data_IF_718181512835
#
_entry.id   IF_718181512835
#
_cell.length_a   1.000
_cell.length_b   1.000
_cell.length_c   1.000
_cell.angle_alpha   90.00
_cell.angle_beta   90.00
_cell.angle_gamma   90.00
#
_symmetry.space_group_name_H-M   'P 1'
#
loop_
_entity.id
_entity.type
_entity.pdbx_description
1 polymer ?
#
# COMPACT_ATOMS: atom_id res chain seq x y z
N UNK A 1 -2.36 -1.76 7.84
CA UNK A 1 -1.52 -2.22 8.39
C UNK A 1 -2.06 -4.07 7.71
N UNK A 2 -1.60 -4.93 8.02
CA UNK A 2 -1.98 -6.17 6.82
C UNK A 2 -1.47 -7.21 8.02
N UNK A 3 -2.25 -8.43 8.62
CA UNK A 3 -1.72 -9.83 9.12
C UNK A 3 -2.10 -10.74 8.25
N UNK A 4 -1.21 -11.53 7.88
CA UNK A 4 -1.97 -12.83 7.02
C UNK A 4 -1.30 -14.13 8.42
N UNK A 5 -2.22 -15.41 7.64
CA UNK A 5 -2.00 -16.26 7.79
C UNK A 5 -2.18 -16.67 9.58
N UNK A 6 -3.52 -15.99 10.19
CA UNK A 6 -3.54 -15.76 11.42
C UNK A 6 -3.80 -17.56 11.68
N UNK A 7 -3.54 -18.00 12.49
CA UNK A 7 -3.94 -19.26 13.27
C UNK A 7 -5.87 -19.54 13.30
N UNK A 8 -6.29 -20.21 13.07
CA UNK A 8 -8.29 -20.22 13.37
C UNK A 8 -7.87 -20.91 14.50
N UNK A 9 -9.44 -21.09 15.28
CA UNK A 9 -9.89 -22.58 16.04
C UNK A 9 -9.16 -23.86 14.87
N UNK A 10 -8.73 -24.91 16.41
CA UNK A 10 -8.67 -26.28 15.73
C UNK A 10 -9.62 -26.85 15.33
N UNK A 11 -8.87 -28.05 13.86
CA UNK A 11 -10.56 -28.68 13.23
C UNK A 11 -11.15 -27.54 12.46
N UNK A 12 -10.78 -26.24 12.30
CA UNK A 12 -11.77 -25.38 11.27
C UNK A 12 -10.79 -25.91 9.66
N UNK A 13 -11.50 -26.55 9.27
CA UNK A 13 -10.52 -27.61 7.94
C UNK A 13 -11.58 -26.88 6.59
N UNK A 14 -11.04 -26.75 5.50
CA UNK A 14 -12.15 -26.42 4.40
C UNK A 14 -12.73 -28.08 3.95
N UNK A 15 -13.38 -28.11 2.66
CA UNK A 15 -13.83 -29.69 2.00
C UNK A 15 -12.77 -30.66 1.28
N UNK A 16 -11.68 -29.90 1.55
CA UNK A 16 -9.83 -30.72 1.04
C UNK A 16 -9.64 -31.32 3.13
N UNK A 17 -9.95 -30.84 3.80
CA UNK A 17 -9.05 -31.33 4.87
C UNK A 17 -8.00 -30.48 5.29
N UNK A 18 -8.43 -29.39 4.43
CA UNK A 18 -7.31 -28.31 4.69
C UNK A 18 -7.28 -27.14 5.98
N UNK A 19 -6.41 -26.83 6.29
CA UNK A 19 -6.65 -25.72 7.77
C UNK A 19 -6.90 -24.32 7.16
N UNK A 20 -8.24 -23.56 7.28
CA UNK A 20 -8.58 -22.66 7.02
C UNK A 20 -7.45 -21.71 7.75
N UNK A 21 -7.05 -20.54 7.29
CA UNK A 21 -6.20 -19.48 8.17
C UNK A 21 -7.26 -18.05 7.56
N UNK A 22 -7.09 -17.07 8.65
CA UNK A 22 -7.33 -15.63 8.77
C UNK A 22 -6.41 -15.18 7.77
N UNK A 23 -6.67 -13.85 7.58
CA UNK A 23 -6.06 -12.81 6.57
C UNK A 23 -6.62 -11.68 6.93
N UNK A 24 -6.15 -10.44 7.62
CA UNK A 24 -6.85 -9.00 8.14
C UNK A 24 -6.10 -7.88 7.68
N UNK A 25 -6.61 -6.84 7.15
CA UNK A 25 -6.33 -5.64 6.38
C UNK A 25 -7.29 -4.64 6.86
N UNK A 26 -6.29 -4.26 7.73
CA UNK A 26 -6.97 -2.42 7.91
C UNK A 26 -6.27 -1.83 7.36
N UNK A 27 -7.21 -0.33 7.04
CA UNK A 27 -6.75 0.41 6.05
C UNK A 27 -7.46 2.07 7.22
N UNK A 28 -6.42 2.71 7.23
CA UNK A 28 -6.15 4.15 7.95
C UNK A 28 -6.09 4.84 6.93
N UNK A 29 -7.09 6.34 7.32
CA UNK A 29 -6.25 7.54 6.42
C UNK A 29 -6.14 8.09 7.65
N UNK A 30 -5.22 8.91 7.24
CA UNK A 30 -4.22 9.90 8.08
C UNK A 30 -4.79 10.67 9.07
N UNK A 31 -4.68 10.58 10.01
CA UNK A 31 -5.55 11.38 10.96
C UNK A 31 -4.26 12.81 11.76
N UNK A 32 -4.58 13.80 12.03
CA UNK A 32 -3.83 14.95 12.33
C UNK A 32 -3.59 14.67 13.68
N UNK A 33 -4.53 14.11 15.02
CA UNK A 33 -4.60 14.07 16.54
C UNK A 33 -3.71 12.66 16.43
N UNK A 34 -3.56 12.40 16.45
CA UNK A 34 -2.92 10.70 16.15
C UNK A 34 -3.34 9.49 16.74
N UNK A 35 -4.64 9.77 16.54
CA UNK A 35 -5.74 8.52 17.62
C UNK A 35 -5.41 7.14 16.76
N UNK A 36 -6.05 7.59 15.39
CA UNK A 36 -6.02 6.24 14.24
C UNK A 36 -4.21 5.17 14.46
N UNK A 37 -3.41 6.36 14.59
CA UNK A 37 -2.01 5.37 15.04
C UNK A 37 -2.13 4.88 16.53
N UNK A 38 -2.51 5.22 17.44
CA UNK A 38 -2.62 4.37 18.69
C UNK A 38 -3.24 3.16 18.24
N UNK A 39 -4.57 3.41 17.42
CA UNK A 39 -5.08 2.29 17.12
C UNK A 39 -4.31 1.04 16.55
N UNK A 40 -3.25 1.23 15.36
CA UNK A 40 -2.42 0.69 14.76
C UNK A 40 -1.58 0.22 15.61
N UNK A 41 -1.06 0.83 16.35
CA UNK A 41 0.05 0.32 17.51
C UNK A 41 -0.60 -1.06 18.56
N UNK A 42 -1.76 -0.61 18.91
CA UNK A 42 -2.76 -1.58 19.77
C UNK A 42 -2.52 -2.82 19.12
N UNK A 43 -2.91 -2.65 17.19
CA UNK A 43 -3.37 -3.75 16.55
C UNK A 43 -1.85 -4.29 16.32
N UNK A 44 -1.01 -3.81 16.23
CA UNK A 44 0.20 -4.15 16.32
C UNK A 44 0.91 -5.44 17.37
N UNK A 45 0.61 -4.42 18.92
CA UNK A 45 1.01 -4.99 19.85
C UNK A 45 0.23 -6.31 19.88
N UNK A 46 -1.25 -6.62 19.72
CA UNK A 46 -1.81 -7.89 20.03
C UNK A 46 -1.45 -9.13 18.65
N UNK A 47 -1.07 -8.30 18.15
CA UNK A 47 -0.10 -9.19 17.00
C UNK A 47 0.78 -10.04 17.62
N UNK A 48 2.04 -8.99 18.08
CA UNK A 48 3.51 -9.11 18.76
C UNK A 48 3.03 -10.41 19.63
N UNK A 49 2.48 -9.86 20.36
CA UNK A 49 1.90 -11.06 21.69
C UNK A 49 0.80 -12.20 20.96
N UNK A 50 0.47 -13.02 20.00
CA UNK A 50 -0.58 -13.90 19.43
C UNK A 50 -1.58 -13.41 19.79
N UNK A 51 -1.96 -12.72 20.43
CA UNK A 51 -3.80 -12.32 20.61
C UNK A 51 -4.51 -12.15 19.95
N UNK A 52 -3.91 -11.76 18.93
CA UNK A 52 -4.41 -10.78 17.74
C UNK A 52 -6.07 -12.19 16.57
N UNK A 53 -5.00 -12.99 16.87
CA UNK A 53 -5.30 -14.58 16.18
C UNK A 53 -6.83 -15.02 17.10
N UNK A 54 -6.57 -14.91 18.08
CA UNK A 54 -7.87 -15.39 19.12
C UNK A 54 -9.08 -14.37 18.57
N UNK A 55 -9.04 -12.94 18.94
CA UNK A 55 -9.74 -12.21 18.81
C UNK A 55 -10.26 -12.61 17.57
N UNK A 56 -9.44 -12.23 16.19
CA UNK A 56 -10.19 -12.47 14.91
C UNK A 56 -10.67 -14.02 14.81
N UNK A 57 -10.58 -14.88 15.51
CA UNK A 57 -11.19 -16.18 14.92
C UNK A 57 -12.60 -16.18 15.91
N UNK A 58 -12.41 -15.54 16.81
CA UNK A 58 -13.93 -15.12 17.35
C UNK A 58 -14.78 -14.37 16.80
N UNK A 59 -14.43 -13.81 15.57
CA UNK A 59 -14.94 -12.57 15.53
C UNK A 59 -15.37 -13.61 13.64
N UNK A 60 -15.06 -14.78 13.20
CA UNK A 60 -15.53 -15.04 12.28
C UNK A 60 -16.05 -16.61 12.59
N UNK A 61 -17.31 -16.92 12.46
CA UNK A 61 -17.82 -17.95 12.36
C UNK A 61 -18.45 -18.56 10.66
N UNK A 62 -18.30 -19.83 10.82
CA UNK A 62 -18.85 -20.67 9.65
C UNK A 62 -20.33 -20.53 9.93
N UNK A 63 -21.63 -20.15 8.63
CA UNK A 63 -22.91 -19.91 8.85
C UNK A 63 -23.41 -21.56 8.73
N UNK A 64 -24.15 -21.79 9.94
CA UNK A 64 -24.79 -22.72 10.52
C UNK A 64 -25.60 -23.13 9.49
N UNK A 65 -25.46 -24.44 9.22
CA UNK A 65 -26.55 -25.31 7.94
C UNK A 65 -26.20 -24.69 7.11
N UNK A 66 -25.41 -23.97 6.53
CA UNK A 66 -24.35 -24.22 4.94
C UNK A 66 -23.55 -24.58 5.16
N UNK A 67 -23.03 -25.67 3.48
CA UNK A 67 -21.83 -26.06 3.67
C UNK A 67 -20.39 -25.21 2.63
N UNK A 68 -21.01 -23.84 3.14
CA UNK A 68 -20.05 -23.38 2.73
C UNK A 68 -20.55 -21.48 3.05
N UNK A 69 -19.35 -20.42 3.44
CA UNK A 69 -19.67 -19.37 3.35
C UNK A 69 -19.11 -19.19 4.77
N UNK A 70 -19.20 -17.80 5.15
CA UNK A 70 -18.68 -17.63 6.82
C UNK A 70 -19.25 -16.03 7.36
N UNK A 71 -19.56 -15.92 8.49
CA UNK A 71 -20.07 -14.76 9.03
C UNK A 71 -19.06 -14.21 9.57
N UNK A 72 -19.20 -12.19 9.76
CA UNK A 72 -17.75 -11.94 10.24
C UNK A 72 -18.31 -10.95 11.24
N UNK A 73 -18.35 -11.18 12.67
CA UNK A 73 -19.13 -10.33 13.48
C UNK A 73 -17.97 -8.93 13.44
N UNK A 74 -18.48 -7.56 12.93
CA UNK A 74 -17.95 -6.70 12.07
C UNK A 74 -17.63 -5.41 13.12
N UNK A 75 -18.77 -5.83 14.55
CA UNK A 75 -18.28 -4.89 15.88
C UNK A 75 -17.38 -5.21 16.41
N UNK A 76 -17.16 -6.97 16.35
CA UNK A 76 -15.69 -6.98 17.49
C UNK A 76 -14.66 -6.80 16.20
N UNK A 77 -14.21 -6.91 15.46
CA UNK A 77 -13.24 -6.69 14.33
C UNK A 77 -12.98 -4.82 14.43
N UNK A 78 -13.81 -4.36 14.44
CA UNK A 78 -13.51 -2.79 14.62
C UNK A 78 -13.67 -2.37 15.86
N UNK A 79 -13.82 -2.87 16.91
CA UNK A 79 -13.17 -2.96 18.56
C UNK A 79 -11.93 -3.06 18.52
N UNK A 80 -11.54 -3.49 17.86
CA UNK A 80 -9.64 -4.12 17.67
C UNK A 80 -8.87 -3.19 17.50
N UNK A 81 -8.25 -3.06 18.78
CA UNK A 81 -7.18 -1.99 18.85
C UNK A 81 -7.68 -0.49 19.56
N UNK A 82 -8.76 -0.60 20.43
CA UNK A 82 -9.65 0.36 21.01
C UNK A 82 -9.45 0.11 22.60
N UNK A 83 -9.22 -1.42 23.11
CA UNK A 83 -9.12 -1.66 24.23
C UNK A 83 -7.81 -0.99 24.89
N UNK A 84 -7.08 -0.91 24.80
CA UNK A 84 -6.27 -0.24 25.40
C UNK A 84 -5.27 0.98 24.95
N UNK A 85 -5.81 1.72 23.66
CA UNK A 85 -5.08 2.43 22.98
C UNK A 85 -5.09 3.75 23.85
N UNK A 86 -5.66 4.25 24.75
CA UNK A 86 -5.92 5.68 25.62
C UNK A 86 -4.94 5.22 26.94
N UNK A 87 -4.00 3.92 27.09
CA UNK A 87 -2.83 4.07 27.72
C UNK A 87 -1.75 3.82 27.11
N UNK A 88 -1.53 3.71 26.07
CA UNK A 88 -0.49 4.20 25.05
C UNK A 88 0.10 5.67 25.21
N UNK A 89 1.14 5.30 25.52
CA UNK A 89 2.15 6.56 25.36
C UNK A 89 2.60 7.22 24.31
N UNK A 90 3.13 9.14 24.45
CA UNK A 90 2.97 9.53 23.27
C UNK A 90 4.61 10.39 22.97
N UNK A 91 5.63 9.24 23.27
CA UNK A 91 6.96 9.45 23.43
C UNK A 91 7.26 10.01 21.62
N UNK A 92 8.49 10.47 21.59
CA UNK A 92 8.92 10.56 20.17
C UNK A 92 9.79 9.23 19.81
N UNK A 93 9.33 8.89 18.48
CA UNK A 93 10.00 7.21 17.80
C UNK A 93 11.38 7.56 17.67
N UNK A 94 12.11 6.60 17.79
CA UNK A 94 13.90 6.16 17.73
C UNK A 94 13.37 5.95 16.13
N UNK A 95 14.09 7.25 15.58
CA UNK A 95 14.21 6.89 13.58
C UNK A 95 15.67 6.04 13.95
N UNK A 96 16.45 5.57 14.27
CA UNK A 96 16.81 4.35 14.21
C UNK A 96 16.73 3.37 13.56
N UNK A 97 16.56 2.36 12.57
CA UNK A 97 16.24 1.32 12.32
C UNK A 97 16.92 0.19 12.69
N UNK A 98 16.41 -0.85 12.81
CA UNK A 98 16.82 -2.22 13.69
C UNK A 98 15.42 -3.40 12.92
N UNK A 99 16.64 -4.45 12.32
CA UNK A 99 16.49 -5.96 12.39
C UNK A 99 16.98 -6.76 12.98
N UNK A 100 15.86 -8.46 13.67
CA UNK A 100 16.10 -9.10 14.86
C UNK A 100 16.15 -10.04 13.75
N UNK A 101 16.21 -11.27 14.60
CA UNK A 101 15.57 -13.05 14.62
C UNK A 101 14.19 -12.70 15.65
N UNK A 102 13.33 -13.31 14.70
CA UNK A 102 11.80 -13.29 15.42
C UNK A 102 11.73 -14.19 16.80
N UNK A 103 12.24 -13.52 17.82
CA UNK A 103 11.65 -14.24 19.29
C UNK A 103 10.87 -13.79 20.39
N UNK A 104 10.13 -14.26 20.86
CA UNK A 104 9.39 -13.43 22.26
C UNK A 104 10.39 -12.83 22.84
N UNK A 105 11.78 -12.68 23.45
CA UNK A 105 12.38 -11.53 23.75
C UNK A 105 12.30 -9.91 23.59
N UNK A 106 12.57 -10.55 21.88
CA UNK A 106 12.67 -9.33 20.90
C UNK A 106 11.16 -8.77 20.39
N UNK A 107 10.32 -9.73 20.57
CA UNK A 107 8.65 -9.45 20.57
C UNK A 107 7.99 -8.63 21.73
N UNK A 108 8.75 -8.66 22.47
CA UNK A 108 7.92 -8.38 24.03
C UNK A 108 9.13 -6.59 23.72
N UNK A 109 10.44 -6.60 23.59
CA UNK A 109 11.01 -5.48 23.63
C UNK A 109 9.88 -4.32 22.77
N UNK A 110 9.80 -4.80 21.39
CA UNK A 110 8.92 -4.05 20.26
C UNK A 110 7.66 -3.82 20.83
N UNK A 111 6.94 -4.80 21.52
CA UNK A 111 5.96 -4.14 22.28
C UNK A 111 5.98 -3.33 23.26
N UNK A 112 6.99 -3.41 23.97
CA UNK A 112 7.42 -2.29 25.13
C UNK A 112 7.64 -0.73 24.29
N UNK A 113 8.83 -0.91 23.64
CA UNK A 113 8.53 0.57 22.48
C UNK A 113 7.22 0.93 21.86
N UNK A 114 6.53 0.29 21.16
CA UNK A 114 5.47 0.44 20.73
C UNK A 114 4.13 0.66 21.98
N UNK A 115 4.75 0.41 23.03
CA UNK A 115 3.28 0.65 24.13
C UNK A 115 3.88 2.74 24.55
N UNK A 116 5.54 3.19 24.50
CA UNK A 116 5.60 4.30 25.01
C UNK A 116 5.71 5.27 23.90
N UNK A 117 6.22 4.76 22.54
CA UNK A 117 6.09 5.68 21.55
C UNK A 117 5.45 5.47 20.70
N UNK A 118 5.64 6.95 19.94
CA UNK A 118 4.57 6.72 18.37
C UNK A 118 5.27 6.13 17.09
N UNK A 119 4.70 5.80 16.32
CA UNK A 119 5.23 5.48 14.95
C UNK A 119 5.89 6.48 14.20
N UNK A 120 6.65 6.48 13.47
CA UNK A 120 7.77 7.18 12.86
C UNK A 120 6.64 7.99 11.68
N UNK A 121 6.78 9.46 11.54
CA UNK A 121 6.15 9.45 10.27
C UNK A 121 7.31 9.52 9.20
N UNK A 122 6.63 8.28 8.19
CA UNK A 122 7.53 8.12 7.07
C UNK A 122 6.77 7.28 6.18
N UNK A 123 6.69 7.33 5.17
CA UNK A 123 6.09 6.29 3.81
C UNK A 123 7.13 5.03 3.89
N UNK A 124 6.58 3.78 3.97
CA UNK A 124 7.19 2.68 3.74
C UNK A 124 6.74 1.60 5.17
N UNK A 125 7.82 0.56 5.00
CA UNK A 125 6.86 -0.38 5.59
C UNK A 125 7.68 -0.39 6.94
N UNK A 126 6.70 0.04 8.39
CA UNK A 126 7.12 0.92 9.50
C UNK A 126 7.63 -0.82 10.26
N UNK A 127 6.64 -1.91 10.47
CA UNK A 127 6.99 -2.44 11.12
C UNK A 127 6.25 -3.93 10.18
N UNK A 128 7.86 -5.07 10.06
CA UNK A 128 7.30 -6.11 9.28
C UNK A 128 7.83 -7.50 9.97
N UNK A 129 7.06 -8.53 10.66
CA UNK A 129 6.85 -9.55 11.18
C UNK A 129 7.18 -10.70 10.31
N UNK A 130 7.63 -11.90 9.59
CA UNK A 130 7.67 -12.66 8.61
C UNK A 130 8.95 -13.44 8.76
N UNK A 131 8.28 -14.84 8.63
CA UNK A 131 8.89 -16.27 8.50
C UNK A 131 8.88 -16.39 6.86
N UNK A 132 8.74 -15.46 5.80
CA UNK A 132 9.40 -16.13 4.45
C UNK A 132 10.71 -15.19 4.03
N UNK A 133 10.56 -13.85 4.13
CA UNK A 133 12.08 -12.94 3.90
C UNK A 133 12.51 -13.06 4.80
N UNK A 134 14.31 -12.88 4.45
CA UNK A 134 15.18 -12.83 5.19
C UNK A 134 16.10 -10.87 5.50
N UNK A 135 17.15 -11.00 6.52
CA UNK A 135 17.58 -9.57 6.73
C UNK A 135 17.77 -9.10 5.62
N UNK A 136 18.06 -9.44 4.63
CA UNK A 136 18.50 -8.57 3.00
C UNK A 136 17.66 -7.89 3.16
N UNK A 137 16.58 -8.64 2.77
CA UNK A 137 14.60 -8.13 1.71
C UNK A 137 14.50 -7.01 3.01
N UNK A 138 14.80 -7.06 4.37
CA UNK A 138 14.53 -6.42 5.11
C UNK A 138 15.31 -4.85 5.30
N UNK A 139 16.90 -5.45 5.11
CA UNK A 139 17.31 -4.10 4.58
C UNK A 139 16.88 -2.97 3.82
N UNK A 140 16.94 -3.95 2.13
CA UNK A 140 16.37 -3.26 1.37
C UNK A 140 14.87 -2.41 1.23
N UNK A 141 14.17 -3.09 1.51
CA UNK A 141 12.69 -2.96 1.99
C UNK A 141 12.69 -1.58 3.04
N UNK A 142 13.96 -1.31 3.66
CA UNK A 142 14.02 -0.11 4.59
C UNK A 142 13.15 -0.17 5.97
N UNK A 143 12.80 -1.15 6.49
CA UNK A 143 11.95 -1.66 7.37
C UNK A 143 12.85 -1.38 8.82
N UNK A 144 11.29 -0.35 9.29
CA UNK A 144 11.54 0.62 10.73
C UNK A 144 11.90 -0.28 11.53
N UNK A 145 11.29 -1.28 11.73
CA UNK A 145 11.35 -2.95 12.59
C UNK A 145 10.97 -3.79 12.29
N UNK A 146 12.00 -4.66 11.91
CA UNK A 146 11.97 -5.98 11.08
C UNK A 146 11.99 -7.26 11.71
N UNK A 147 11.60 -8.33 12.01
CA UNK A 147 11.52 -9.49 12.88
C UNK A 147 11.75 -10.31 11.39
N UNK A 148 12.55 -11.48 11.59
CA UNK A 148 12.40 -12.43 10.85
C UNK A 148 12.68 -13.58 11.18
N UNK A 149 11.72 -14.96 11.12
CA UNK A 149 12.29 -16.24 11.39
C UNK A 149 13.46 -17.17 11.00
N UNK A 150 14.11 -16.32 9.71
CA UNK A 150 15.14 -16.73 9.10
C UNK A 150 16.43 -16.31 9.30
N UNK A 151 16.74 -15.87 10.59
CA UNK A 151 17.50 -14.52 11.05
C UNK A 151 18.34 -14.75 12.49
N UNK A 152 19.16 -14.26 12.40
CA UNK A 152 20.13 -15.25 13.95
C UNK A 152 19.17 -13.68 14.94
N UNK A 153 18.59 -13.71 16.12
CA UNK A 153 18.33 -13.47 17.23
C UNK A 153 18.70 -12.26 17.67
N UNK A 154 20.03 -11.84 17.13
CA UNK A 154 20.54 -10.32 17.29
C UNK A 154 19.84 -9.56 16.42
N UNK A 155 19.77 -8.29 17.31
CA UNK A 155 19.24 -7.10 16.80
C UNK A 155 20.58 -6.38 16.09
N UNK A 156 20.54 -6.11 14.68
CA UNK A 156 21.26 -5.49 13.87
C UNK A 156 20.61 -3.99 13.90
N UNK A 157 21.22 -2.77 13.94
CA UNK A 157 21.14 -1.43 14.44
C UNK A 157 21.61 -1.10 12.74
N UNK A 158 20.55 -0.54 11.48
CA UNK A 158 21.13 -0.77 10.71
C UNK A 158 21.16 1.59 10.34
N UNK A 159 22.35 1.84 9.75
CA UNK A 159 22.55 3.40 9.62
C UNK A 159 21.39 3.86 8.60
N UNK A 160 21.00 5.56 9.32
CA UNK A 160 20.36 5.99 8.61
C UNK A 160 21.07 6.66 7.32
N UNK A 161 20.95 5.62 6.33
CA UNK A 161 21.44 7.14 4.92
C UNK A 161 20.40 7.57 4.24
N UNK A 162 20.88 8.79 5.44
CA UNK A 162 19.91 9.82 4.98
C UNK A 162 18.35 10.06 5.12
N UNK A 163 18.10 9.77 6.52
CA UNK A 163 16.87 10.50 7.14
C UNK A 163 17.46 11.94 7.05
N UNK A 164 17.46 12.37 6.12
CA UNK A 164 17.10 14.44 6.09
C UNK A 164 16.00 14.29 6.38
N UNK A 165 15.56 15.08 7.58
CA UNK A 165 13.89 15.45 7.93
C UNK A 165 13.53 16.13 6.46
N UNK A 166 12.06 15.53 6.34
CA UNK A 166 11.08 16.29 5.77
C UNK A 166 11.17 17.76 6.01
N UNK A 167 11.69 18.68 6.16
CA UNK A 167 11.79 20.24 6.65
C UNK A 167 9.51 20.16 5.85
N UNK A 168 9.20 20.40 7.09
CA UNK A 168 7.99 20.68 7.13
C UNK A 168 7.85 22.26 7.07
N UNK A 169 8.40 23.30 5.47
CA UNK A 169 8.63 24.18 5.51
C UNK A 169 9.00 24.42 4.08
N UNK A 170 9.20 23.97 2.95
CA UNK A 170 9.30 24.33 1.75
C UNK A 170 8.07 24.04 0.50
N UNK A 171 7.74 24.87 0.51
CA UNK A 171 6.55 25.05 -0.56
C UNK A 171 7.43 24.65 -1.72
N UNK A 172 7.33 23.35 -2.59
CA UNK A 172 7.82 22.94 -3.75
C UNK A 172 7.50 23.79 -4.87
N UNK A 173 7.76 24.80 -4.70
CA UNK A 173 7.52 25.67 -6.04
C UNK A 173 8.16 24.61 -7.52
N UNK A 174 7.07 23.82 -7.93
CA UNK A 174 7.22 23.26 -9.15
C UNK A 174 7.97 23.91 -9.88
N UNK A 175 9.48 24.12 -10.40
CA UNK A 175 9.54 24.68 -11.15
C UNK A 175 9.86 23.89 -12.37
N UNK A 176 8.56 24.02 -13.14
CA UNK A 176 8.41 23.14 -13.78
C UNK A 176 9.48 23.33 -14.70
N UNK A 177 10.98 22.62 -15.27
CA UNK A 177 11.80 23.03 -16.30
C UNK A 177 11.54 22.67 -17.82
N UNK A 178 10.19 22.23 -18.06
CA UNK A 178 9.43 22.20 -18.97
C UNK A 178 9.24 23.73 -19.71
N UNK A 179 8.96 24.74 -18.40
CA UNK A 179 8.10 25.97 -19.03
C UNK A 179 9.12 26.80 -19.64
N UNK A 180 10.97 26.55 -19.30
CA UNK A 180 11.49 27.14 -19.63
C UNK A 180 12.41 26.86 -21.38
N UNK A 181 12.19 25.65 -21.34
CA UNK A 181 12.36 25.02 -22.67
C UNK A 181 11.48 25.65 -23.90
N UNK A 182 10.03 25.71 -23.12
CA UNK A 182 8.82 26.61 -24.02
C UNK A 182 8.85 28.01 -24.82
N UNK A 183 9.44 28.80 -23.48
CA UNK A 183 9.46 30.01 -23.27
C UNK A 183 10.71 30.42 -24.34
N UNK A 184 12.09 29.46 -24.04
CA UNK A 184 12.89 30.16 -25.02
C UNK A 184 12.91 29.25 -26.37
N UNK A 185 11.62 28.46 -27.03
CA UNK A 185 11.50 28.05 -28.38
C UNK A 185 10.88 29.20 -28.88
N UNK A 186 9.87 29.67 -27.90
CA UNK A 186 8.90 30.98 -28.20
C UNK A 186 9.61 32.25 -28.64
N UNK A 187 10.77 32.41 -28.07
CA UNK A 187 11.86 33.28 -28.29
C UNK A 187 12.42 33.07 -29.84
N UNK A 188 13.02 31.60 -30.06
CA UNK A 188 13.61 31.57 -31.09
C UNK A 188 12.64 31.67 -32.46
N UNK A 189 11.05 31.20 -32.16
CA UNK A 189 10.20 31.37 -33.22
C UNK A 189 10.16 32.99 -33.73
N UNK A 190 10.13 33.65 -32.17
CA UNK A 190 9.31 35.20 -32.76
C UNK A 190 10.88 35.80 -33.61
N UNK A 191 12.04 35.31 -33.06
CA UNK A 191 13.00 35.82 -34.12
C UNK A 191 13.29 35.39 -35.43
N UNK A 192 13.22 34.19 -35.96
CA UNK A 192 12.87 33.33 -36.74
C UNK A 192 11.92 34.55 -37.71
N UNK A 193 10.60 34.99 -37.32
CA UNK A 193 9.21 35.14 -37.82
C UNK A 193 9.96 36.50 -38.31
N UNK A 194 10.62 37.36 -37.22
CA UNK A 194 11.58 38.72 -37.35
C UNK A 194 12.31 38.83 -38.36
N UNK A 195 13.44 37.65 -38.71
CA UNK A 195 14.67 37.50 -39.49
C UNK A 195 13.60 37.08 -40.81
N UNK A 196 12.75 36.67 -41.42
CA UNK A 196 11.86 36.11 -42.18
C UNK A 196 11.19 37.41 -42.49
N UNK A 197 10.55 38.20 -41.44
CA UNK A 197 9.63 39.26 -42.05
C UNK A 197 10.40 40.23 -42.57
N UNK A 198 11.82 40.47 -42.35
CA UNK A 198 12.26 41.49 -43.54
C UNK A 198 13.24 41.08 -44.53
N UNK A 199 12.70 39.77 -44.65
CA UNK A 199 13.38 38.98 -46.86
C UNK A 199 11.78 39.01 -46.94
N UNK A 200 10.51 39.16 -46.51
CA UNK A 200 9.41 39.31 -47.56
C UNK A 200 9.08 40.74 -48.16
N UNK A 201 9.95 41.29 -48.96
CA UNK A 201 9.61 41.66 -50.21
C UNK A 201 8.05 41.58 -50.40
N UNK A 202 6.94 42.42 -50.15
CA UNK A 202 5.66 42.24 -50.83
C UNK A 202 5.31 41.93 -51.83
N UNK A 203 5.12 40.83 -52.34
CA UNK A 203 4.47 40.07 -53.60
C UNK A 203 3.54 40.79 -53.96
N UNK A 204 2.85 41.15 -54.66
CA UNK A 204 1.52 41.70 -55.26
C UNK A 204 1.03 40.57 -55.04
N UNK A 205 -0.65 40.54 -54.63
CA UNK A 205 -1.54 38.74 -54.50
C UNK A 205 -2.46 39.38 -55.86
N UNK A 206 -2.63 38.39 -56.44
CA UNK A 206 -3.62 38.28 -57.51
C UNK A 206 -4.46 36.98 -57.34
N UNK A 207 -5.99 37.06 -57.13
CA UNK A 207 -7.09 36.46 -56.72
C UNK A 207 -7.47 35.58 -57.89
N UNK A 208 -7.67 34.52 -57.06
CA UNK A 208 -9.04 33.57 -58.18
C UNK A 208 -8.46 32.03 -58.13
N UNK A 209 -9.25 31.16 -57.02
CA UNK A 209 -10.11 30.34 -57.46
C UNK A 209 -10.45 29.54 -56.22
N UNK A 210 -11.69 29.15 -56.35
CA UNK A 210 -12.71 28.04 -54.93
C UNK A 210 -12.32 26.73 -55.13
N UNK A 211 -12.67 26.57 -53.83
CA UNK A 211 -13.24 25.16 -53.19
C UNK A 211 -13.20 23.63 -53.90
N UNK A 212 -13.26 22.25 -54.00
CA UNK A 212 -14.47 22.28 -52.29
C UNK A 212 -13.60 21.08 -51.52
N UNK A 213 -13.78 21.22 -49.98
CA UNK A 213 -14.37 20.48 -49.05
C UNK A 213 -14.15 18.81 -49.75
N UNK A 214 -14.21 18.11 -48.82
CA UNK A 214 -13.94 16.93 -48.49
C UNK A 214 -14.10 16.02 -46.83
N UNK A 215 -15.17 16.35 -46.16
CA UNK A 215 -15.33 15.43 -45.30
C UNK A 215 -15.69 13.92 -45.54
N UNK A 216 -15.16 12.97 -45.26
CA UNK A 216 -15.48 11.17 -45.07
C UNK A 216 -13.79 10.72 -44.01
N UNK A 217 -14.16 9.66 -43.24
CA UNK A 217 -15.35 8.60 -42.81
C UNK A 217 -15.24 7.92 -41.53
N UNK A 218 -15.59 7.96 -40.86
CA UNK A 218 -15.94 6.71 -39.31
C UNK A 218 -15.85 5.47 -40.25
N UNK A 219 -14.99 4.25 -38.97
CA UNK A 219 -15.67 3.63 -39.47
C UNK A 219 -14.36 2.22 -37.86
N UNK A 220 -14.85 1.77 -36.61
CA UNK A 220 -15.80 0.85 -36.52
C UNK A 220 -15.27 -0.65 -36.61
N UNK A 221 -15.29 -0.61 -35.06
CA UNK A 221 -15.74 -1.79 -34.36
C UNK A 221 -15.27 -3.12 -34.55
N UNK A 222 -14.54 -3.73 -33.54
CA UNK A 222 -14.89 -5.33 -33.59
C UNK A 222 -15.16 -5.99 -31.80
N UNK A 223 -16.15 -5.60 -31.58
CA UNK A 223 -16.63 -6.39 -30.04
C UNK A 223 -16.83 -8.11 -30.30
N UNK A 224 -16.19 -8.93 -29.87
CA UNK A 224 -16.21 -10.52 -29.40
C UNK A 224 -16.82 -10.61 -28.42
N UNK A 225 -17.90 -11.40 -28.75
CA UNK A 225 -18.90 -12.15 -27.86
C UNK A 225 -18.39 -13.56 -27.08
N UNK A 226 -19.03 -14.17 -26.14
CA UNK A 226 -18.01 -15.27 -25.30
C UNK A 226 -18.79 -16.40 -25.93
N UNK A 227 -17.73 -17.65 -25.51
CA UNK A 227 -18.47 -18.29 -26.25
C UNK A 227 -18.94 -19.34 -25.03
N UNK A 228 -20.13 -19.64 -25.01
CA UNK A 228 -20.82 -20.74 -23.63
C UNK A 228 -19.99 -22.17 -23.65
N UNK A 229 -20.07 -22.90 -22.60
CA UNK A 229 -19.24 -24.08 -22.97
C UNK A 229 -20.36 -25.08 -21.66
N UNK A 230 -20.59 -25.98 -22.40
CA UNK A 230 -21.52 -26.64 -22.23
C UNK A 230 -21.56 -28.01 -20.88
N UNK A 231 -21.83 -27.99 -19.75
CA UNK A 231 -22.08 -28.64 -18.45
C UNK A 231 -22.15 -30.36 -18.96
N UNK A 232 -21.27 -31.08 -18.76
CA UNK A 232 -20.87 -32.77 -18.94
C UNK A 232 -22.19 -33.10 -17.84
N UNK A 233 -22.90 -33.96 -17.60
CA UNK A 233 -23.42 -35.16 -16.74
C UNK A 233 -23.02 -35.86 -16.79
N UNK A 234 -22.52 -36.67 -15.37
CA UNK A 234 -21.79 -37.85 -14.98
C UNK A 234 -23.45 -38.83 -14.04
N UNK A 235 -23.02 -40.05 -14.84
CA UNK A 235 -24.30 -40.63 -14.47
C UNK A 235 -23.75 -41.57 -12.62
N UNK A 236 -24.98 -41.82 -12.22
CA UNK A 236 -25.13 -42.39 -10.95
C UNK A 236 -25.37 -44.16 -11.12
N UNK A 237 -24.17 -44.36 -10.36
CA UNK A 237 -24.05 -46.24 -10.34
C UNK A 237 -24.68 -46.49 -9.06
N UNK A 238 -25.38 -47.32 -9.25
CA UNK A 238 -26.51 -47.99 -8.39
C UNK A 238 -25.77 -49.34 -7.22
#
# INVERSE_FOLDING_TARGET
MLVTALESVPNRLDWANRPIRNSVAWTFEVDEDGKREKIIRSIAILALKNELSKIVCQAISNIDNQDYGFEVASSTLNSIGYSFHDELGDLSPNLKRWISGDSEYIRQQLCDELKSNKLPKHEGLLILVTTLKNKDFLRTEEVWRGLSTRSKEDIEWLENNNLAQPDTSQKKTITNKSMTIVALGLIFILSLLLFLGVHVKSTPVNPSQESPIQQEETNQIKMIAPQTQTQTQIPSST
#
